data_IF_549426768639
#
_entry.id   IF_549426768639
#
_cell.length_a   1.000
_cell.length_b   1.000
_cell.length_c   1.000
_cell.angle_alpha   90.00
_cell.angle_beta   90.00
_cell.angle_gamma   90.00
#
_symmetry.space_group_name_H-M   'P 1'
#
loop_
_entity.id
_entity.type
_entity.pdbx_description
1 polymer ?
#
# COMPACT_ATOMS: atom_id res chain seq x y z
N UNK A 1 7.18 -22.60 -11.68
CA UNK A 1 6.54 -21.44 -12.36
C UNK A 1 6.61 -20.00 -11.28
N UNK A 2 5.77 -20.24 -10.19
CA UNK A 2 6.36 -18.69 -9.26
C UNK A 2 7.76 -18.98 -8.36
N UNK A 3 8.04 -20.01 -8.05
CA UNK A 3 9.04 -20.39 -7.37
C UNK A 3 10.18 -20.11 -8.22
N UNK A 4 10.45 -20.39 -9.77
CA UNK A 4 11.62 -19.90 -10.29
C UNK A 4 11.85 -18.55 -10.83
N UNK A 5 10.40 -18.02 -10.74
CA UNK A 5 10.11 -16.43 -10.90
C UNK A 5 10.99 -15.72 -9.75
N UNK A 6 10.70 -16.11 -8.75
CA UNK A 6 11.25 -15.71 -6.69
C UNK A 6 13.06 -15.66 -7.50
N UNK A 7 13.70 -16.96 -7.63
CA UNK A 7 14.75 -17.31 -7.44
C UNK A 7 15.49 -17.00 -8.72
N UNK A 8 15.07 -16.49 -9.82
CA UNK A 8 15.72 -16.10 -10.77
C UNK A 8 15.57 -14.27 -10.49
N UNK A 9 14.80 -13.53 -9.73
CA UNK A 9 14.76 -12.15 -8.92
C UNK A 9 16.03 -12.33 -7.80
N UNK A 10 15.69 -13.45 -7.37
CA UNK A 10 17.04 -13.02 -5.72
C UNK A 10 18.00 -13.48 -6.51
N UNK A 11 18.56 -14.44 -7.88
CA UNK A 11 19.79 -14.30 -8.37
C UNK A 11 20.40 -13.13 -9.31
N UNK A 12 19.22 -12.25 -9.81
CA UNK A 12 19.71 -10.58 -9.73
C UNK A 12 20.11 -9.37 -8.46
N UNK A 13 19.52 -9.84 -7.61
CA UNK A 13 20.20 -8.83 -6.30
C UNK A 13 21.96 -9.52 -6.20
N UNK A 14 22.41 -8.81 -5.67
CA UNK A 14 23.82 -9.69 -5.74
C UNK A 14 23.82 -9.81 -4.00
N UNK A 15 23.73 -9.53 -2.66
CA UNK A 15 23.36 -9.91 -1.66
C UNK A 15 22.40 -11.34 -1.29
N UNK A 16 21.55 -11.34 -2.20
CA UNK A 16 20.87 -12.96 -2.26
C UNK A 16 21.06 -14.22 -3.52
N UNK A 17 21.87 -13.21 -4.28
CA UNK A 17 22.28 -14.57 -5.34
C UNK A 17 22.70 -15.71 -5.17
N UNK A 18 23.13 -16.00 -3.99
CA UNK A 18 23.67 -17.54 -3.24
C UNK A 18 22.63 -18.13 -2.40
N UNK A 19 21.52 -17.37 -2.51
CA UNK A 19 20.17 -17.86 -1.34
C UNK A 19 19.71 -19.04 -2.09
N UNK A 20 20.13 -20.23 -1.62
CA UNK A 20 19.36 -21.66 -1.98
C UNK A 20 18.42 -22.06 -0.75
N UNK A 21 17.99 -21.39 0.48
CA UNK A 21 16.76 -22.00 1.19
C UNK A 21 15.89 -21.96 0.74
N UNK A 22 14.93 -22.52 1.89
CA UNK A 22 12.98 -22.84 1.16
C UNK A 22 12.34 -20.66 0.74
N UNK A 23 11.35 -20.80 0.25
CA UNK A 23 10.99 -20.04 -0.22
C UNK A 23 9.55 -20.25 0.18
N UNK A 24 9.08 -19.65 1.13
CA UNK A 24 7.59 -19.51 1.59
C UNK A 24 6.70 -18.72 0.89
N UNK A 25 5.87 -19.09 0.00
CA UNK A 25 4.69 -17.93 -0.57
C UNK A 25 3.92 -17.39 0.76
N UNK A 26 3.74 -15.86 1.06
CA UNK A 26 3.01 -15.47 1.30
C UNK A 26 2.03 -14.99 0.59
N UNK A 27 0.40 -14.25 1.15
CA UNK A 27 -0.31 -13.58 0.81
C UNK A 27 -0.14 -12.46 -0.48
N UNK A 28 -1.03 -11.99 -1.02
CA UNK A 28 -0.93 -10.60 -1.67
C UNK A 28 -1.69 -10.73 -3.04
N UNK A 29 -2.84 -9.77 -2.96
CA UNK A 29 -3.30 -9.87 -4.26
C UNK A 29 -2.97 -9.95 -5.49
N UNK A 30 -2.28 -8.50 -5.59
CA UNK A 30 -1.58 -8.37 -7.02
C UNK A 30 0.00 -9.20 -7.02
N UNK A 31 0.72 -8.96 -5.85
CA UNK A 31 2.19 -8.86 -5.86
C UNK A 31 2.83 -10.57 -5.40
N UNK A 32 3.32 -11.02 -6.06
CA UNK A 32 4.01 -12.55 -5.36
C UNK A 32 4.97 -11.68 -4.93
N UNK A 33 4.32 -11.90 -3.21
CA UNK A 33 5.29 -12.38 -1.88
C UNK A 33 5.78 -13.45 -1.70
N UNK A 34 7.41 -13.46 -0.78
CA UNK A 34 8.06 -15.24 -1.17
C UNK A 34 8.87 -14.32 0.59
N UNK A 35 8.65 -15.33 1.21
CA UNK A 35 9.77 -15.42 2.91
C UNK A 35 10.53 -16.09 2.73
N UNK A 36 11.73 -15.70 2.76
CA UNK A 36 13.27 -16.19 2.53
C UNK A 36 13.22 -16.47 4.18
N UNK A 37 14.45 -16.69 4.80
CA UNK A 37 15.28 -16.84 6.03
C UNK A 37 14.67 -15.67 6.58
N UNK A 38 15.28 -14.51 6.32
CA UNK A 38 15.22 -13.43 7.14
C UNK A 38 14.57 -11.92 6.64
N UNK A 39 14.06 -12.12 5.48
CA UNK A 39 13.46 -11.36 4.14
C UNK A 39 12.46 -11.64 4.01
N UNK A 40 11.94 -10.82 2.96
CA UNK A 40 10.53 -10.67 1.76
C UNK A 40 11.12 -10.87 0.89
N UNK A 41 11.20 -11.54 -0.45
CA UNK A 41 10.88 -10.88 -1.86
C UNK A 41 9.47 -10.51 -2.10
N UNK A 42 9.36 -9.24 -2.67
CA UNK A 42 8.25 -8.97 -3.24
C UNK A 42 7.78 -9.18 -5.06
N UNK A 43 7.48 -9.42 -5.82
CA UNK A 43 7.76 -9.30 -7.20
C UNK A 43 6.12 -8.83 -7.58
N UNK A 44 6.39 -7.72 -8.41
CA UNK A 44 4.82 -7.07 -9.17
C UNK A 44 3.94 -7.84 -9.63
N UNK A 45 2.91 -7.72 -10.01
CA UNK A 45 2.12 -8.44 -10.40
C UNK A 45 2.54 -7.97 -12.01
N UNK A 46 1.86 -9.11 -12.75
CA UNK A 46 2.18 -8.83 -14.29
C UNK A 46 0.87 -7.44 -14.71
N UNK A 47 0.91 -6.93 -15.46
CA UNK A 47 -0.39 -5.91 -15.97
C UNK A 47 -0.31 -4.50 -15.05
N UNK A 48 0.47 -4.46 -14.15
CA UNK A 48 0.73 -3.36 -13.24
C UNK A 48 1.59 -2.00 -13.84
N UNK A 49 2.07 -2.18 -14.52
CA UNK A 49 2.91 -1.15 -15.26
C UNK A 49 2.61 -0.31 -15.77
N UNK A 50 1.27 -0.32 -15.87
CA UNK A 50 0.68 0.65 -16.70
C UNK A 50 0.11 1.96 -15.98
N UNK A 51 -0.11 1.46 -14.48
CA UNK A 51 -0.93 2.10 -13.98
C UNK A 51 0.14 2.40 -12.11
N UNK A 52 1.13 1.41 -11.64
CA UNK A 52 1.63 2.08 -10.75
C UNK A 52 3.46 2.29 -11.04
N UNK A 53 3.46 3.27 -10.38
CA UNK A 53 4.64 4.00 -10.89
C UNK A 53 5.59 3.67 -9.81
N UNK A 54 6.63 2.40 -9.75
CA UNK A 54 7.50 2.04 -9.60
C UNK A 54 8.59 2.80 -8.82
N UNK A 55 8.83 3.62 -9.69
CA UNK A 55 9.90 5.32 -8.84
C UNK A 55 9.21 5.93 -7.63
N UNK A 56 7.83 5.96 -7.56
CA UNK A 56 6.80 6.84 -6.66
C UNK A 56 7.00 5.59 -5.03
N UNK A 57 6.96 4.27 -5.52
CA UNK A 57 6.75 2.97 -4.67
C UNK A 57 8.18 3.22 -4.12
N UNK A 58 9.40 2.94 -4.39
CA UNK A 58 10.95 3.12 -3.97
C UNK A 58 11.56 3.88 -3.11
N UNK A 59 10.75 5.01 -3.56
CA UNK A 59 11.17 6.37 -2.57
C UNK A 59 10.60 6.65 -1.37
N UNK A 60 9.11 6.22 -1.31
CA UNK A 60 8.38 6.14 -0.30
C UNK A 60 8.17 5.11 0.58
N UNK A 61 8.34 3.67 0.45
CA UNK A 61 9.08 2.57 0.90
C UNK A 61 10.20 2.96 1.89
N UNK A 62 11.35 3.54 1.22
CA UNK A 62 12.74 3.93 1.82
C UNK A 62 12.27 5.28 2.64
N UNK A 63 11.32 5.86 2.54
CA UNK A 63 10.85 6.89 3.17
C UNK A 63 10.01 6.53 4.54
N UNK A 64 9.10 5.71 4.40
CA UNK A 64 8.42 4.97 5.50
C UNK A 64 9.06 3.83 6.28
N UNK A 65 10.14 3.73 5.74
CA UNK A 65 11.39 2.72 6.69
C UNK A 65 12.09 3.41 7.50
N UNK A 66 12.26 4.48 7.58
CA UNK A 66 12.87 5.96 7.62
C UNK A 66 12.29 6.36 9.06
N UNK A 67 10.76 6.25 8.49
CA UNK A 67 10.18 7.30 9.39
C UNK A 67 10.08 5.89 10.47
N UNK A 68 10.46 4.69 10.33
CA UNK A 68 10.12 3.06 11.02
C UNK A 68 8.41 2.79 10.95
N UNK A 69 7.87 2.70 9.97
CA UNK A 69 6.45 2.62 10.08
C UNK A 69 6.63 1.14 9.16
N UNK A 70 7.28 1.11 8.15
CA UNK A 70 7.61 0.17 7.13
C UNK A 70 8.91 -0.55 7.54
N UNK A 71 9.01 -2.02 7.31
CA UNK A 71 9.74 -3.25 7.39
C UNK A 71 11.24 -2.50 6.44
N UNK A 72 12.25 -2.89 7.41
CA UNK A 72 13.55 -1.98 6.32
C UNK A 72 13.55 -2.72 4.87
N UNK A 73 13.93 -1.58 4.27
CA UNK A 73 14.14 -1.73 2.51
C UNK A 73 15.61 -2.04 2.49
N UNK A 74 15.51 -3.74 2.31
CA UNK A 74 16.91 -4.52 2.38
C UNK A 74 17.80 -4.05 0.35
N UNK A 75 16.39 -4.17 -0.54
CA UNK A 75 17.07 -4.09 -1.83
C UNK A 75 15.05 -3.05 -2.30
N UNK A 76 15.42 -2.56 -3.71
CA UNK A 76 14.60 -2.11 -4.15
C UNK A 76 15.21 -1.13 -5.55
N UNK A 77 14.50 -1.95 -6.78
CA UNK A 77 14.78 -2.00 -7.61
C UNK A 77 13.42 -1.03 -8.65
N UNK A 78 13.64 0.36 -8.98
CA UNK A 78 12.45 1.34 -9.58
C UNK A 78 12.72 1.02 -10.74
N UNK A 79 13.16 0.24 -11.66
CA UNK A 79 12.63 -0.17 -13.11
C UNK A 79 11.68 -1.29 -12.83
N UNK A 80 12.14 -2.31 -12.22
CA UNK A 80 11.49 -3.59 -12.39
C UNK A 80 9.91 -4.19 -10.81
N UNK A 81 10.25 -2.79 -10.38
CA UNK A 81 9.93 -2.58 -8.89
C UNK A 81 9.64 -4.18 -7.79
N UNK A 82 11.00 -4.61 -8.12
CA UNK A 82 11.03 -5.74 -7.41
C UNK A 82 11.67 -5.06 -5.96
N UNK A 83 11.15 -5.60 -4.78
CA UNK A 83 11.09 -5.10 -3.41
C UNK A 83 11.85 -6.08 -2.56
N UNK A 84 12.66 -5.99 -2.10
CA UNK A 84 13.41 -6.71 -0.80
C UNK A 84 13.00 -5.84 0.21
N UNK A 85 12.45 -6.63 1.32
CA UNK A 85 11.95 -5.86 2.77
C UNK A 85 13.10 -7.08 3.70
N UNK A 86 13.38 -6.26 5.22
CA UNK A 86 13.13 -7.51 6.27
C UNK A 86 12.19 -8.01 7.03
N UNK A 87 12.03 -9.22 6.84
CA UNK A 87 11.17 -9.59 7.32
C UNK A 87 10.69 -9.68 8.78
N UNK A 88 9.54 -9.72 9.26
CA UNK A 88 9.29 -9.28 10.82
C UNK A 88 8.47 -10.73 11.17
N UNK A 89 9.84 -11.25 12.16
CA UNK A 89 9.52 -12.15 12.59
C UNK A 89 8.03 -12.03 13.52
N UNK A 90 7.40 -13.10 14.04
CA UNK A 90 5.79 -12.84 15.32
C UNK A 90 5.26 -12.19 14.67
N UNK A 91 5.31 -11.58 13.64
CA UNK A 91 4.21 -10.61 12.99
C UNK A 91 2.87 -11.30 12.45
N UNK A 92 1.47 -10.86 13.06
CA UNK A 92 0.55 -11.83 12.29
C UNK A 92 0.13 -10.71 11.01
N UNK A 93 0.09 -10.97 10.17
CA UNK A 93 -0.94 -10.36 8.56
C UNK A 93 -2.19 -9.85 9.36
N UNK A 94 -3.15 -8.76 9.46
CA UNK A 94 -4.08 -8.56 9.53
C UNK A 94 -4.79 -8.89 8.60
N UNK A 95 -6.59 -8.67 9.14
CA UNK A 95 -7.46 -8.86 8.06
C UNK A 95 -8.68 -7.96 9.06
N UNK A 96 -10.33 -7.97 8.40
CA UNK A 96 -11.02 -7.37 8.90
C UNK A 96 -11.87 -8.20 10.30
N UNK A 97 -11.62 -9.59 10.43
CA UNK A 97 -11.75 -10.48 11.12
C UNK A 97 -10.60 -10.09 12.52
N UNK A 98 -9.50 -10.06 11.96
CA UNK A 98 -8.17 -9.53 12.84
C UNK A 98 -8.46 -8.50 13.74
N UNK A 99 -8.67 -7.51 13.00
CA UNK A 99 -8.81 -6.09 13.83
C UNK A 99 -10.30 -6.21 14.85
N UNK A 100 -11.25 -7.06 14.75
CA UNK A 100 -12.26 -7.21 15.52
C UNK A 100 -11.57 -8.13 16.39
N UNK A 101 -10.60 -9.01 16.57
CA UNK A 101 -10.84 -10.48 17.20
C UNK A 101 -9.76 -9.60 18.12
N UNK A 102 -8.55 -9.05 17.86
CA UNK A 102 -7.48 -8.93 18.54
C UNK A 102 -7.42 -7.27 18.94
N UNK A 103 -7.37 -7.65 20.50
CA UNK A 103 -8.00 -6.22 21.31
C UNK A 103 -6.55 -5.08 21.11
N UNK A 104 -7.34 -4.11 20.97
CA UNK A 104 -6.26 -3.06 20.59
C UNK A 104 -5.27 -2.83 19.20
N UNK A 105 -5.54 -3.67 18.48
CA UNK A 105 -5.50 -3.71 17.26
C UNK A 105 -5.57 -2.58 16.04
N UNK A 106 -7.35 -2.08 16.23
CA UNK A 106 -7.19 -0.42 15.58
C UNK A 106 -6.24 0.49 16.15
N UNK A 107 -6.06 0.46 17.65
CA UNK A 107 -5.18 1.68 18.18
C UNK A 107 -3.71 1.52 17.51
N UNK A 108 -3.45 0.48 17.61
CA UNK A 108 -1.83 -0.12 16.89
C UNK A 108 -2.08 0.87 15.56
N UNK A 109 -3.08 0.50 14.82
CA UNK A 109 -3.03 0.86 13.09
C UNK A 109 -2.81 2.38 13.06
N UNK A 110 -3.90 3.64 14.58
CA UNK A 110 -3.72 4.65 14.36
C UNK A 110 -2.33 5.64 14.96
N UNK A 111 -1.60 4.55 15.82
CA UNK A 111 -0.70 4.84 16.14
C UNK A 111 0.61 4.84 15.08
N UNK A 112 0.26 3.49 13.75
CA UNK A 112 1.05 3.44 12.88
C UNK A 112 0.82 4.58 11.83
N UNK A 113 0.00 5.55 11.48
CA UNK A 113 -0.56 6.31 10.75
C UNK A 113 -0.32 7.55 11.39
N UNK A 114 -0.23 7.70 12.68
CA UNK A 114 0.31 9.23 13.36
C UNK A 114 1.31 9.60 13.66
N UNK A 115 2.23 7.97 13.81
CA UNK A 115 3.80 8.19 13.13
C UNK A 115 4.05 7.72 11.43
N UNK A 116 3.18 7.53 10.53
CA UNK A 116 3.86 8.08 9.30
C UNK A 116 3.20 9.69 9.32
N UNK A 117 1.88 9.97 9.63
CA UNK A 117 2.26 11.33 9.13
C UNK A 117 2.57 12.45 9.97
N UNK A 118 3.25 11.95 10.78
CA UNK A 118 4.11 13.34 11.60
C UNK A 118 5.35 12.86 11.22
N UNK A 119 5.77 12.10 10.46
CA UNK A 119 7.62 11.81 10.38
C UNK A 119 8.40 12.64 9.87
N UNK A 120 7.70 13.42 8.86
CA UNK A 120 8.08 14.30 7.37
C UNK A 120 9.00 13.76 6.67
N UNK A 121 8.48 12.25 6.33
CA UNK A 121 8.44 12.11 5.14
C UNK A 121 7.67 13.03 3.57
N UNK A 122 8.41 12.56 2.82
CA UNK A 122 8.29 13.15 1.62
C UNK A 122 8.25 12.51 0.57
N UNK A 123 6.85 12.23 0.05
CA UNK A 123 6.76 11.44 -1.05
C UNK A 123 6.46 11.74 -2.63
N UNK A 124 6.72 11.56 -3.83
CA UNK A 124 7.20 12.31 -4.79
C UNK A 124 5.72 12.82 -5.48
N UNK A 125 4.66 11.71 -5.27
CA UNK A 125 3.32 12.03 -5.59
C UNK A 125 2.55 12.86 -4.75
N UNK A 126 1.49 13.64 -5.77
CA UNK A 126 0.50 14.00 -4.61
C UNK A 126 -0.88 13.42 -5.06
N UNK A 127 -1.43 12.85 -4.09
CA UNK A 127 -2.63 12.04 -4.12
C UNK A 127 -4.12 13.11 -4.82
N UNK A 128 -4.65 12.97 -5.90
CA UNK A 128 -5.46 13.96 -6.45
C UNK A 128 -6.51 13.24 -6.87
N UNK A 129 -7.79 13.10 -5.51
CA UNK A 129 -8.94 11.97 -5.62
C UNK A 129 -9.37 11.89 -6.59
N UNK A 130 -10.25 13.51 -6.84
CA UNK A 130 -11.19 13.86 -7.76
C UNK A 130 -10.64 13.95 -8.87
N UNK A 131 -9.61 13.83 -9.47
CA UNK A 131 -8.56 14.19 -10.84
C UNK A 131 -8.86 12.61 -11.58
N UNK A 132 -8.46 11.57 -10.26
CA UNK A 132 -8.58 9.77 -10.49
C UNK A 132 -9.96 10.02 -10.87
N UNK A 133 -10.95 9.90 -10.08
CA UNK A 133 -12.46 9.71 -10.23
C UNK A 133 -13.22 10.61 -11.82
N UNK A 134 -12.51 11.77 -11.74
CA UNK A 134 -12.77 12.63 -13.06
C UNK A 134 -12.21 11.88 -14.82
N UNK A 135 -11.12 11.06 -14.49
CA UNK A 135 -10.17 10.29 -15.44
C UNK A 135 -10.98 9.44 -15.71
N UNK A 136 -11.58 8.35 -14.47
CA UNK A 136 -12.10 7.19 -14.82
C UNK A 136 -13.41 7.64 -15.27
N UNK A 137 -14.46 8.27 -14.89
CA UNK A 137 -15.84 9.11 -15.62
C UNK A 137 -15.03 9.63 -17.06
N UNK A 138 -14.55 9.86 -17.61
CA UNK A 138 -14.17 10.32 -18.72
C UNK A 138 -13.92 8.73 -19.49
N UNK A 139 -13.01 7.92 -19.26
CA UNK A 139 -12.71 6.84 -19.70
C UNK A 139 -14.12 5.87 -19.86
N UNK A 140 -15.03 5.77 -18.52
CA UNK A 140 -16.31 4.75 -18.82
C UNK A 140 -16.66 5.20 -19.98
N UNK A 141 -17.15 7.03 -20.08
CA UNK A 141 -18.31 7.59 -21.33
C UNK A 141 -17.61 7.19 -22.43
N UNK A 142 -16.51 6.61 -22.63
CA UNK A 142 -16.54 6.45 -23.86
C UNK A 142 -16.63 4.72 -23.94
N UNK A 143 -17.74 3.90 -23.15
CA UNK A 143 -17.94 2.31 -23.64
C UNK A 143 -19.04 2.58 -23.58
N UNK A 144 -19.97 1.37 -24.02
CA UNK A 144 -21.38 1.21 -24.01
C UNK A 144 -21.32 -0.24 -23.05
N UNK A 145 -21.59 0.23 -21.57
CA UNK A 145 -21.29 -1.02 -20.42
C UNK A 145 -22.61 -0.61 -19.70
N UNK A 146 -23.48 -1.47 -18.72
CA UNK A 146 -24.61 -1.20 -17.79
C UNK A 146 -23.86 -0.58 -16.86
N UNK A 147 -24.60 0.58 -16.03
CA UNK A 147 -24.12 1.33 -15.34
C UNK A 147 -25.03 0.76 -13.49
N UNK A 148 -24.72 0.63 -12.71
CA UNK A 148 -25.65 0.33 -11.67
C UNK A 148 -26.51 1.75 -11.42
N UNK A 149 -27.91 0.81 -10.62
CA UNK A 149 -28.84 1.63 -10.55
C UNK A 149 -28.35 3.22 -9.54
N UNK A 150 -28.53 3.87 -9.43
CA UNK A 150 -28.28 5.13 -8.97
C UNK A 150 -26.47 5.93 -9.10
N UNK A 151 -26.18 5.36 -9.89
CA UNK A 151 -24.65 5.30 -10.12
C UNK A 151 -24.44 7.25 -10.77
N UNK A 152 -25.44 7.28 -11.55
CA UNK A 152 -24.94 9.19 -11.60
C UNK A 152 -25.51 10.04 -10.75
N UNK A 153 -26.34 9.47 -9.38
CA UNK A 153 -26.84 10.69 -8.61
C UNK A 153 -26.12 10.08 -7.37
N UNK A 154 -25.37 9.69 -7.34
CA UNK A 154 -23.94 9.14 -6.65
C UNK A 154 -23.01 9.91 -6.88
N UNK A 155 -22.36 10.28 -8.45
CA UNK A 155 -21.68 11.08 -8.73
C UNK A 155 -21.85 12.72 -8.22
N UNK A 156 -23.02 12.62 -8.50
CA UNK A 156 -23.53 14.15 -8.29
C UNK A 156 -22.85 14.56 -6.49
N UNK A 157 -23.43 13.46 -5.95
CA UNK A 157 -23.52 13.84 -3.99
C UNK A 157 -22.29 13.73 -4.23
N UNK A 158 -21.22 13.18 -4.81
CA UNK A 158 -19.80 13.26 -4.43
C UNK A 158 -18.97 14.59 -4.81
N UNK A 159 -19.43 15.74 -5.52
CA UNK A 159 -19.20 17.21 -6.05
C UNK A 159 -19.54 17.63 -4.45
N UNK A 160 -20.80 17.38 -3.86
CA UNK A 160 -21.13 17.99 -3.25
C UNK A 160 -20.02 17.72 -1.62
N UNK A 161 -19.90 16.61 -1.59
CA UNK A 161 -18.02 16.40 -1.03
C UNK A 161 -17.29 16.83 -0.92
N UNK A 162 -16.60 17.12 -2.49
CA UNK A 162 -15.64 17.41 -3.25
C UNK A 162 -15.39 19.21 -2.71
N UNK A 163 -17.10 19.75 -3.04
CA UNK A 163 -16.82 21.50 -2.44
C UNK A 163 -16.47 21.34 -1.06
N UNK A 164 -17.13 20.34 -0.69
CA UNK A 164 -17.45 20.44 1.42
C UNK A 164 -15.66 20.09 1.68
N UNK A 165 -14.96 19.49 1.14
CA UNK A 165 -13.36 19.60 0.94
C UNK A 165 -12.58 20.29 1.09
N UNK A 166 -13.16 21.23 0.13
CA UNK A 166 -12.33 22.10 -0.44
C UNK A 166 -12.73 23.44 0.14
N UNK A 167 -13.79 23.53 1.19
CA UNK A 167 -14.33 24.78 1.61
C UNK A 167 -13.14 25.41 3.23
N UNK A 168 -12.20 24.55 3.21
CA UNK A 168 -11.12 24.35 4.24
C UNK A 168 -9.75 24.26 3.55
N UNK A 169 -8.46 24.42 3.84
CA UNK A 169 -6.90 24.67 3.39
C UNK A 169 -7.26 23.27 4.19
N UNK A 170 -6.61 21.95 3.66
CA UNK A 170 -6.57 20.72 4.44
C UNK A 170 -5.14 20.25 4.67
N UNK A 171 -4.65 19.75 6.00
CA UNK A 171 -3.00 19.12 5.85
C UNK A 171 -2.89 18.46 4.67
N UNK A 172 -1.21 18.63 4.08
CA UNK A 172 -0.65 17.77 2.95
C UNK A 172 0.11 16.82 3.88
N UNK A 173 0.52 15.32 4.02
CA UNK A 173 1.32 14.49 4.78
C UNK A 173 1.58 13.40 3.97
N UNK A 174 2.69 12.70 4.03
CA UNK A 174 3.05 10.91 3.78
C UNK A 174 2.08 10.78 4.25
N UNK A 175 0.92 9.70 3.12
CA UNK A 175 0.14 9.04 3.45
C UNK A 175 -0.02 7.56 2.79
N UNK A 176 -0.35 6.68 3.49
CA UNK A 176 -0.40 5.15 2.57
C UNK A 176 -1.19 5.46 1.21
N UNK A 177 -2.62 5.52 1.31
CA UNK A 177 -2.92 5.74 0.02
C UNK A 177 -4.40 4.59 -0.27
N UNK A 178 -3.95 3.37 0.12
CA UNK A 178 -4.39 1.92 -0.01
C UNK A 178 -4.26 1.12 1.70
N UNK A 179 -4.33 1.34 2.69
CA UNK A 179 -4.56 0.54 3.74
C UNK A 179 -5.65 -0.38 3.92
N UNK A 180 -5.56 -1.12 2.89
CA UNK A 180 -6.26 -2.86 3.39
C UNK A 180 -5.65 -3.30 4.34
N UNK A 181 -6.97 -4.03 5.14
CA UNK A 181 -6.29 -4.84 6.33
C UNK A 181 -4.65 -5.61 5.92
N UNK A 182 -4.50 -6.31 4.82
CA UNK A 182 -2.98 -7.41 4.95
C UNK A 182 -1.87 -6.77 4.78
N UNK A 183 -2.21 -5.52 4.47
CA UNK A 183 -1.11 -4.11 4.58
C UNK A 183 -0.99 -4.26 5.98
N UNK A 184 -0.90 -4.79 6.89
CA UNK A 184 -1.31 -3.87 8.44
C UNK A 184 -0.26 -5.47 8.61
N UNK A 185 1.14 -5.18 9.16
CA UNK A 185 1.67 -6.26 9.94
C UNK A 185 1.65 -6.08 11.46
N UNK A 186 1.42 -6.81 12.61
CA UNK A 186 0.73 -6.74 13.51
C UNK A 186 1.61 -7.91 14.66
N UNK A 187 2.95 -7.09 15.60
CA UNK A 187 3.67 -8.14 16.18
C UNK A 187 2.40 -8.27 17.78
N UNK A 188 1.65 -7.63 18.25
CA UNK A 188 1.14 -7.42 19.59
C UNK A 188 1.21 -6.57 20.24
N UNK A 189 2.40 -5.68 19.82
CA UNK A 189 2.87 -4.07 20.49
C UNK A 189 2.32 -3.21 19.71
N UNK A 190 3.18 -3.49 18.28
CA UNK A 190 3.17 -2.12 17.50
C UNK A 190 2.62 -2.69 16.14
N UNK A 191 2.49 -2.38 14.92
CA UNK A 191 2.01 -2.33 13.39
C UNK A 191 3.22 -2.12 13.02
N UNK A 192 3.28 -2.62 11.49
CA UNK A 192 4.13 -1.96 10.33
C UNK A 192 3.20 -2.11 9.49
N UNK A 193 3.40 -1.49 8.35
CA UNK A 193 2.62 -1.09 7.25
C UNK A 193 3.31 -1.33 5.61
N UNK A 194 3.14 -2.08 4.57
CA UNK A 194 3.93 -2.68 3.47
C UNK A 194 2.74 -2.22 2.68
N UNK A 195 3.41 -2.58 1.28
CA UNK A 195 2.77 -1.98 0.23
C UNK A 195 2.46 -0.78 -0.24
N UNK A 196 3.34 0.34 -0.48
CA UNK A 196 3.67 1.59 -0.59
C UNK A 196 3.40 2.23 -1.74
N UNK A 197 2.62 1.20 -2.97
CA UNK A 197 2.53 1.70 -4.22
C UNK A 197 1.79 2.65 -4.56
N UNK A 198 0.65 2.86 -3.81
CA UNK A 198 -0.75 4.14 -4.21
C UNK A 198 -0.02 4.81 -3.24
N UNK A 199 1.39 4.91 -2.49
CA UNK A 199 1.26 6.17 -1.25
C UNK A 199 1.45 7.73 -1.87
N UNK A 200 1.26 8.02 -1.46
CA UNK A 200 1.43 9.64 -2.03
C UNK A 200 1.25 10.90 -0.63
N UNK A 201 1.37 12.21 -1.27
CA UNK A 201 0.99 13.35 0.03
C UNK A 201 -0.54 13.50 -0.15
N UNK A 202 -1.23 13.29 0.65
CA UNK A 202 -2.16 12.92 0.85
C UNK A 202 -3.03 14.07 2.58
N UNK A 203 -4.60 14.30 2.12
CA UNK A 203 -4.74 14.69 3.60
C UNK A 203 -5.55 13.08 4.50
N UNK A 204 -4.46 13.29 5.65
CA UNK A 204 -4.00 11.99 6.84
C UNK A 204 -5.38 11.19 7.22
N UNK A 205 -6.81 11.94 7.15
CA UNK A 205 -7.74 11.18 7.63
C UNK A 205 -8.09 10.00 5.91
N UNK A 206 -8.17 10.85 5.02
CA UNK A 206 -8.13 9.24 4.27
C UNK A 206 -7.46 7.96 4.37
N UNK A 207 -6.45 7.63 5.15
CA UNK A 207 -5.64 6.46 5.23
C UNK A 207 -6.83 6.11 6.70
N UNK A 208 -7.21 6.96 7.19
CA UNK A 208 -8.21 6.57 8.52
C UNK A 208 -9.58 5.72 8.01
N UNK A 209 -9.82 6.96 6.78
CA UNK A 209 -11.36 6.39 6.44
C UNK A 209 -11.48 4.92 5.26
N UNK A 210 -10.32 4.71 4.62
CA UNK A 210 -10.14 3.57 4.04
C UNK A 210 -9.81 2.59 4.88
N UNK A 211 -9.17 2.41 5.46
CA UNK A 211 -9.31 1.59 6.56
C UNK A 211 -10.18 1.00 7.02
N UNK A 212 -10.73 2.31 7.76
CA UNK A 212 -12.27 1.81 7.93
C UNK A 212 -13.59 1.23 7.27
N UNK A 213 -13.54 1.16 5.67
CA UNK A 213 -14.37 0.84 5.25
C UNK A 213 -13.88 -0.71 4.67
N UNK A 214 -12.07 -0.91 4.58
CA UNK A 214 -11.67 -2.08 4.39
C UNK A 214 -12.10 -3.20 5.74
N UNK A 215 -11.70 -2.90 6.77
CA UNK A 215 -11.99 -3.31 8.11
C UNK A 215 -13.29 -3.65 8.69
N UNK A 216 -14.21 -3.56 7.76
CA UNK A 216 -15.99 -3.91 8.22
C UNK A 216 -16.24 -5.07 8.67
#
# INVERSE_FOLDING_TARGET
MADDQARAALAAIPMLAGYDGPLERLGGLTNLVFRGKDFCLRIPGRGTEEYINRANEAVAAREAAKAGVSPEVLHVDAETGVLVTRFITGAETMSPEKFKTRPGSPARAGKAFGKLHTSGAVFPFRFELFAMIDDYLQVLSTKDVALPAGYHDVVGEAETVRSALAAHPLPIVACHCDPLCENFLDTGDRMWIVDWEYSGMNDPLWDLGDLSVEGQ
#
